data_IF_151008583292
#
_entry.id   IF_151008583292
#
_cell.length_a   1.000
_cell.length_b   1.000
_cell.length_c   1.000
_cell.angle_alpha   90.00
_cell.angle_beta   90.00
_cell.angle_gamma   90.00
#
_symmetry.space_group_name_H-M   'P 1'
#
loop_
_entity.id
_entity.type
_entity.pdbx_description
1 polymer ?
#
# COMPACT_ATOMS: atom_id res chain seq x y z
N UNK A 1 37.07 9.76 0.67
CA UNK A 1 35.96 10.62 0.29
C UNK A 1 35.73 9.85 -0.84
N UNK A 2 34.28 9.05 -1.46
CA UNK A 2 34.00 8.66 -2.64
C UNK A 2 32.45 9.69 -2.76
N UNK A 3 32.82 10.95 -2.99
CA UNK A 3 31.10 11.41 -3.91
C UNK A 3 30.98 10.74 -5.15
N UNK A 4 30.17 10.03 -5.33
CA UNK A 4 29.24 9.40 -6.78
C UNK A 4 28.52 8.31 -6.42
N UNK A 5 27.45 8.54 -5.98
CA UNK A 5 26.31 7.52 -6.37
C UNK A 5 25.12 8.81 -6.48
N UNK A 6 25.43 9.36 -7.13
CA UNK A 6 23.94 9.73 -8.39
C UNK A 6 23.46 8.43 -8.65
N UNK A 7 22.54 7.97 -8.12
CA UNK A 7 21.59 6.33 -9.00
C UNK A 7 21.77 7.07 -9.80
N UNK A 8 21.97 6.37 -11.11
CA UNK A 8 21.85 6.56 -12.55
C UNK A 8 20.18 5.91 -12.48
N UNK A 9 19.75 7.43 -13.06
CA UNK A 9 18.23 7.34 -13.09
C UNK A 9 18.40 6.14 -14.94
N UNK A 10 17.60 5.34 -14.87
CA UNK A 10 17.47 4.74 -15.84
C UNK A 10 16.35 5.54 -16.78
N UNK A 11 16.63 6.23 -17.93
CA UNK A 11 15.90 7.31 -18.38
C UNK A 11 14.16 6.21 -19.23
N UNK A 12 15.01 4.92 -19.38
CA UNK A 12 13.58 3.89 -19.76
C UNK A 12 12.89 3.64 -18.74
N UNK A 13 13.06 3.86 -17.47
CA UNK A 13 11.89 3.82 -16.43
C UNK A 13 11.40 4.74 -15.80
N UNK A 14 9.70 5.06 -15.23
CA UNK A 14 9.45 5.59 -15.02
C UNK A 14 9.06 5.47 -13.63
N UNK A 15 9.37 6.32 -12.38
CA UNK A 15 9.28 5.99 -10.84
C UNK A 15 7.77 6.40 -11.17
N UNK A 16 6.88 5.95 -9.92
CA UNK A 16 5.67 6.08 -10.25
C UNK A 16 5.47 6.01 -8.65
N UNK A 17 4.36 6.68 -8.10
CA UNK A 17 4.29 7.10 -6.42
C UNK A 17 2.27 5.98 -7.05
N UNK A 18 2.09 5.35 -5.61
CA UNK A 18 1.14 4.54 -5.54
C UNK A 18 0.47 4.86 -4.19
N UNK A 19 -1.00 5.34 -4.09
CA UNK A 19 -1.60 5.63 -3.58
C UNK A 19 -2.63 4.52 -2.67
N UNK A 20 -2.44 3.93 -1.50
CA UNK A 20 -3.20 2.67 -1.69
C UNK A 20 -4.22 2.61 -0.29
N UNK A 21 -5.41 1.53 -0.35
CA UNK A 21 -5.94 1.62 0.67
C UNK A 21 -6.62 0.23 0.81
N UNK A 22 -6.71 -0.53 1.64
CA UNK A 22 -6.92 -2.12 2.06
C UNK A 22 -7.36 -2.23 3.66
N UNK A 23 -8.84 -3.49 3.07
CA UNK A 23 -8.84 -4.17 3.97
C UNK A 23 -8.27 -4.96 4.76
N UNK A 24 -7.30 -5.23 5.95
CA UNK A 24 -6.25 -6.07 5.98
C UNK A 24 -6.82 -7.41 6.70
N UNK A 25 -7.83 -7.64 6.82
CA UNK A 25 -8.82 -8.85 7.47
C UNK A 25 -8.30 -9.83 6.59
N UNK A 26 -7.94 -9.96 5.73
CA UNK A 26 -7.79 -11.27 4.99
C UNK A 26 -6.40 -11.34 4.74
N UNK A 27 -6.01 -10.36 4.56
CA UNK A 27 -4.10 -10.40 4.31
C UNK A 27 -3.15 -10.92 5.52
N UNK A 28 -2.51 -11.31 4.70
CA UNK A 28 -1.15 -11.73 6.11
C UNK A 28 0.02 -11.05 6.16
N UNK A 29 -0.54 -10.06 6.10
CA UNK A 29 0.22 -8.51 6.47
C UNK A 29 0.27 -7.83 4.77
N UNK A 30 1.24 -6.73 5.11
CA UNK A 30 1.90 -6.00 3.23
C UNK A 30 2.39 -7.25 2.66
N UNK A 31 3.91 -7.29 3.40
CA UNK A 31 4.95 -7.63 2.63
C UNK A 31 4.98 -9.46 1.84
N UNK A 32 5.29 -9.39 0.79
CA UNK A 32 4.93 -10.89 -0.14
C UNK A 32 5.89 -11.98 0.79
N UNK A 33 5.67 -12.83 0.72
CA UNK A 33 5.88 -14.37 1.38
C UNK A 33 6.30 -15.36 0.60
N UNK A 34 7.42 -15.97 0.72
CA UNK A 34 7.60 -16.70 0.36
C UNK A 34 6.74 -18.27 0.01
N UNK A 35 5.69 -18.27 0.98
CA UNK A 35 4.86 -19.49 1.92
C UNK A 35 3.69 -19.36 0.39
N UNK A 36 3.58 -18.02 -0.19
CA UNK A 36 2.42 -17.99 -1.02
C UNK A 36 1.16 -17.55 -0.49
N UNK A 37 0.97 -17.16 0.80
CA UNK A 37 0.21 -16.48 1.34
C UNK A 37 -0.77 -15.38 1.02
N UNK A 38 -1.56 -15.11 1.56
CA UNK A 38 -2.04 -13.94 0.72
C UNK A 38 -1.34 -12.68 1.20
N UNK A 39 -1.15 -11.52 0.54
CA UNK A 39 -0.68 -10.41 0.28
C UNK A 39 -0.90 -8.95 0.08
N UNK A 40 -0.87 -7.85 0.65
CA UNK A 40 -0.94 -6.95 0.34
C UNK A 40 -0.48 -6.62 -1.17
N UNK A 41 0.96 -6.49 -0.82
CA UNK A 41 1.99 -6.54 -1.64
C UNK A 41 2.12 -7.37 -3.34
N UNK A 42 2.04 -8.58 -2.73
CA UNK A 42 1.37 -9.82 -3.81
C UNK A 42 0.73 -9.67 -4.62
N UNK A 43 -0.79 -9.40 -3.67
CA UNK A 43 -1.92 -8.75 -4.81
C UNK A 43 -1.58 -7.97 -5.85
N UNK A 44 -1.60 -6.77 -5.31
CA UNK A 44 -0.97 -5.30 -6.42
C UNK A 44 -0.11 -5.65 -7.43
N UNK A 45 1.36 -6.22 -7.11
CA UNK A 45 2.49 -6.68 -8.17
C UNK A 45 2.12 -7.58 -9.27
N UNK A 46 1.49 -8.50 -8.58
CA UNK A 46 0.64 -9.09 -9.74
C UNK A 46 -0.14 -8.82 -10.65
N UNK A 47 -1.08 -7.80 -9.91
CA UNK A 47 -2.19 -7.29 -10.93
C UNK A 47 -1.47 -6.15 -12.16
N UNK A 48 -0.10 -5.65 -11.72
CA UNK A 48 0.63 -4.54 -12.16
C UNK A 48 1.20 -5.13 -13.29
N UNK A 49 1.89 -6.34 -12.54
CA UNK A 49 3.22 -7.18 -13.73
C UNK A 49 1.87 -7.78 -15.10
N UNK A 50 0.52 -8.00 -14.49
CA UNK A 50 -0.55 -8.85 -15.75
C UNK A 50 -0.62 -7.00 -16.57
N UNK A 51 -0.83 -6.21 -16.12
CA UNK A 51 -1.38 -5.03 -16.96
C UNK A 51 -0.05 -4.44 -17.99
N UNK A 52 1.04 -4.93 -17.11
CA UNK A 52 2.14 -3.83 -17.60
C UNK A 52 3.15 -5.15 -18.66
N UNK A 53 2.50 -6.08 -18.59
CA UNK A 53 3.40 -7.35 -19.32
C UNK A 53 4.82 -7.46 -18.84
N UNK A 54 5.04 -7.47 -17.57
CA UNK A 54 6.57 -7.13 -17.01
C UNK A 54 6.15 -7.38 -15.53
N UNK A 55 7.49 -7.91 -15.11
CA UNK A 55 7.55 -8.01 -13.37
C UNK A 55 7.88 -6.68 -12.59
N UNK A 56 6.84 -6.41 -11.58
CA UNK A 56 6.78 -5.07 -11.13
C UNK A 56 6.76 -5.21 -9.35
N UNK A 57 7.95 -4.58 -8.68
CA UNK A 57 8.59 -4.82 -7.23
C UNK A 57 7.90 -3.49 -6.92
N UNK A 58 7.30 -3.88 -5.43
CA UNK A 58 6.63 -1.76 -4.76
C UNK A 58 7.89 -2.16 -3.51
N UNK A 59 8.23 -0.70 -2.97
CA UNK A 59 8.79 -0.38 -1.71
C UNK A 59 7.15 0.69 -1.17
N UNK A 60 7.41 0.11 -0.30
CA UNK A 60 6.38 0.73 0.48
C UNK A 60 6.80 1.77 1.47
N UNK A 61 6.11 2.97 2.11
CA UNK A 61 5.90 3.73 3.23
C UNK A 61 6.71 2.99 4.29
N UNK A 62 5.57 2.10 4.53
CA UNK A 62 6.05 1.42 6.01
C UNK A 62 4.58 -0.22 5.54
N UNK A 63 5.31 -1.46 6.39
CA UNK A 63 5.02 -2.40 5.90
C UNK A 63 3.77 -2.26 7.45
N UNK A 64 2.50 -3.20 6.82
CA UNK A 64 1.85 -3.64 8.08
C UNK A 64 1.47 -5.27 8.45
N UNK A 65 1.54 -5.50 9.58
CA UNK A 65 1.10 -6.53 10.13
C UNK A 65 -0.33 -7.03 9.39
N UNK A 66 -0.56 -8.73 9.67
CA UNK A 66 -1.59 -9.39 9.39
C UNK A 66 -3.22 -8.64 10.06
N UNK A 67 -3.87 -8.28 9.24
CA UNK A 67 -5.17 -7.92 9.81
C UNK A 67 -5.34 -6.50 9.65
N UNK A 68 -4.34 -5.80 9.49
CA UNK A 68 -3.81 -4.18 10.16
C UNK A 68 -4.50 -3.60 8.42
N UNK A 69 -5.15 -2.79 8.71
CA UNK A 69 -6.10 -2.19 8.20
C UNK A 69 -5.30 -0.85 7.13
N UNK A 70 -5.29 -0.21 5.85
CA UNK A 70 -4.87 0.88 5.53
C UNK A 70 -5.73 1.77 4.79
N UNK A 71 -5.73 2.96 5.13
CA UNK A 71 -7.30 3.88 4.28
C UNK A 71 -5.71 5.01 3.61
N UNK A 72 -4.97 4.82 3.47
CA UNK A 72 -3.50 5.82 3.34
C UNK A 72 -2.04 5.29 3.35
N UNK A 73 -2.33 3.87 2.70
CA UNK A 73 -0.85 3.82 2.19
C UNK A 73 0.24 3.94 1.07
N UNK A 74 1.36 4.34 1.03
CA UNK A 74 2.15 4.81 0.28
C UNK A 74 2.70 3.84 -0.36
N UNK A 75 3.22 3.91 -1.97
CA UNK A 75 4.39 3.06 -2.39
C UNK A 75 4.60 3.79 -3.60
N UNK A 76 6.03 2.86 -4.26
CA UNK A 76 6.22 3.37 -5.14
C UNK A 76 6.54 2.22 -6.21
N UNK A 77 7.18 2.72 -7.46
CA UNK A 77 7.87 1.09 -8.19
C UNK A 77 8.56 2.03 -9.53
N UNK A 78 9.01 1.41 -10.45
CA UNK A 78 9.86 1.79 -10.90
C UNK A 78 9.16 0.58 -12.11
N UNK A 79 8.91 1.76 -13.57
CA UNK A 79 8.12 0.68 -14.75
C UNK A 79 8.81 1.02 -16.06
N UNK A 80 8.45 0.52 -16.67
CA UNK A 80 9.18 0.86 -17.79
C UNK A 80 8.31 1.21 -19.11
N UNK A 81 8.91 2.89 -19.09
CA UNK A 81 8.18 3.65 -19.86
C UNK A 81 7.28 2.82 -21.38
N UNK A 82 8.32 2.23 -21.63
CA UNK A 82 7.05 1.67 -22.68
C UNK A 82 6.02 0.43 -22.64
N UNK A 83 5.58 -0.05 -21.36
CA UNK A 83 4.89 -0.97 -20.86
C UNK A 83 3.62 0.15 -20.69
N UNK A 84 3.56 1.61 -20.68
CA UNK A 84 2.71 2.26 -20.74
C UNK A 84 1.65 3.23 -22.15
N UNK A 85 2.75 2.39 -23.10
CA UNK A 85 2.60 2.78 -24.50
C UNK A 85 1.30 2.10 -25.34
N UNK A 86 0.90 1.02 -24.68
CA UNK A 86 -0.50 0.31 -24.76
C UNK A 86 -1.74 0.72 -25.24
N UNK A 87 -2.19 1.12 -26.16
CA UNK A 87 -3.71 1.22 -26.59
C UNK A 87 -4.13 2.14 -25.24
N UNK A 88 -4.53 1.13 -24.30
CA UNK A 88 -5.44 1.43 -23.13
C UNK A 88 -4.95 2.90 -22.27
N UNK A 89 -3.51 2.89 -22.12
CA UNK A 89 -2.30 3.19 -21.04
C UNK A 89 -2.46 5.02 -22.17
N UNK A 90 -1.74 4.42 -23.46
CA UNK A 90 -2.00 5.92 -24.44
C UNK A 90 -0.18 6.73 -23.32
N UNK A 91 0.61 5.80 -22.81
CA UNK A 91 1.89 6.23 -22.40
C UNK A 91 1.34 7.30 -20.63
N UNK A 92 -0.18 7.07 -20.27
CA UNK A 92 -0.46 7.80 -19.05
C UNK A 92 -0.63 6.93 -17.92
N UNK A 93 0.54 7.10 -17.13
CA UNK A 93 0.20 6.07 -15.44
C UNK A 93 -0.90 6.48 -14.58
N UNK A 94 -1.64 7.58 -14.86
CA UNK A 94 -2.65 7.65 -13.78
C UNK A 94 -4.24 6.75 -14.51
N UNK A 95 -4.30 6.20 -16.08
CA UNK A 95 -4.85 5.41 -16.22
C UNK A 95 -4.98 3.58 -15.56
N UNK A 96 -3.84 3.50 -15.18
CA UNK A 96 -3.21 2.49 -14.34
C UNK A 96 -4.60 1.69 -13.42
N UNK A 97 -4.74 3.21 -12.87
CA UNK A 97 -5.96 2.94 -11.81
C UNK A 97 -7.51 2.28 -12.40
N UNK A 98 -7.80 2.99 -13.34
CA UNK A 98 -9.36 2.56 -13.91
C UNK A 98 -8.71 0.73 -14.25
N UNK A 99 -7.61 0.43 -14.64
CA UNK A 99 -6.86 -1.07 -15.02
C UNK A 99 -6.98 -2.10 -13.73
N UNK A 100 -6.34 -1.70 -12.49
CA UNK A 100 -6.37 -1.92 -11.87
C UNK A 100 -7.81 -2.65 -10.74
N UNK A 101 -8.24 -1.17 -10.62
CA UNK A 101 -10.01 -1.36 -10.71
C UNK A 101 -10.67 -2.66 -10.83
N UNK A 102 -10.53 -3.03 -12.08
CA UNK A 102 -10.63 -3.86 -12.81
C UNK A 102 -10.14 -5.38 -12.26
N UNK A 103 -9.32 -5.22 -11.84
CA UNK A 103 -8.26 -6.62 -11.80
C UNK A 103 -8.00 -7.08 -9.48
N UNK A 104 -8.36 -6.27 -9.20
CA UNK A 104 -7.59 -5.70 -7.90
C UNK A 104 -9.35 -6.39 -7.04
N UNK A 105 -9.18 -7.39 -6.17
CA UNK A 105 -10.19 -7.83 -5.06
C UNK A 105 -10.84 -6.33 -4.09
N UNK A 106 -11.94 -6.82 -3.98
CA UNK A 106 -13.04 -5.85 -3.36
C UNK A 106 -11.97 -4.89 -2.24
N UNK A 107 -11.31 -5.90 -1.40
CA UNK A 107 -10.66 -5.60 -0.15
C UNK A 107 -8.96 -4.71 0.00
N UNK A 108 -8.59 -4.49 -1.45
CA UNK A 108 -7.61 -3.47 -2.20
C UNK A 108 -8.32 -2.75 -3.00
N UNK A 109 -7.44 -1.39 -2.75
CA UNK A 109 -7.65 -0.48 -3.72
C UNK A 109 -6.40 0.24 -4.13
N UNK A 110 -6.40 0.76 -5.40
CA UNK A 110 -5.06 1.82 -5.91
C UNK A 110 -5.94 3.11 -6.63
N UNK A 111 -6.15 4.36 -5.40
CA UNK A 111 -6.50 5.75 -5.67
C UNK A 111 -6.15 6.44 -6.70
N UNK A 112 -4.47 6.06 -6.41
CA UNK A 112 -3.72 7.22 -7.12
C UNK A 112 -2.31 6.43 -8.08
N UNK A 113 -2.37 6.98 -9.37
CA UNK A 113 -0.99 6.56 -9.89
C UNK A 113 -0.37 7.49 -10.47
N UNK A 114 0.58 8.59 -10.27
CA UNK A 114 1.33 9.80 -10.77
C UNK A 114 3.17 9.46 -10.75
N UNK A 115 3.67 10.01 -11.64
CA UNK A 115 4.53 9.88 -12.01
C UNK A 115 5.62 10.93 -11.29
N UNK A 116 6.69 10.50 -10.21
CA UNK A 116 7.20 11.43 -9.09
C UNK A 116 8.54 11.47 -9.70
N UNK A 117 9.48 12.54 -8.85
CA UNK A 117 11.08 12.33 -9.20
C UNK A 117 11.57 10.99 -9.22
N UNK A 118 12.69 10.64 -10.08
CA UNK A 118 13.51 9.45 -10.02
C UNK A 118 13.39 9.35 -8.25
N UNK A 119 14.16 10.30 -7.53
CA UNK A 119 15.17 10.38 -6.28
C UNK A 119 13.97 9.94 -4.83
N UNK A 120 12.48 9.92 -5.37
CA UNK A 120 11.05 9.45 -4.99
C UNK A 120 11.67 8.37 -4.22
N UNK A 121 11.25 8.09 -3.01
CA UNK A 121 11.85 6.64 -2.11
C UNK A 121 10.41 6.56 -1.07
N UNK A 122 9.38 5.69 -1.17
CA UNK A 122 8.49 5.91 -0.52
C UNK A 122 8.77 5.34 0.56
N UNK A 123 9.74 4.67 1.48
CA UNK A 123 9.77 4.43 2.66
C UNK A 123 10.88 5.56 3.31
N UNK A 124 11.62 6.69 2.81
CA UNK A 124 12.58 7.22 3.24
C UNK A 124 12.33 8.55 2.96
N UNK A 125 10.88 9.13 2.04
CA UNK A 125 10.50 10.39 1.95
C UNK A 125 9.73 10.26 2.92
N UNK A 126 8.60 9.45 3.60
CA UNK A 126 7.89 9.81 4.72
C UNK A 126 8.10 10.53 5.56
N UNK A 127 7.52 11.78 5.93
CA UNK A 127 7.41 12.73 6.76
C UNK A 127 7.00 12.27 7.73
N UNK A 128 5.98 11.63 7.80
CA UNK A 128 4.51 11.13 9.23
C UNK A 128 4.29 9.87 8.76
N UNK A 129 3.12 9.10 9.95
CA UNK A 129 2.62 7.95 9.75
C UNK A 129 2.02 8.11 10.13
N UNK A 130 0.42 8.29 10.41
CA UNK A 130 -0.87 8.36 11.32
C UNK A 130 -1.36 6.80 11.92
N UNK A 131 -1.45 6.34 13.31
CA UNK A 131 -2.45 4.98 13.49
C UNK A 131 -3.33 5.15 14.02
N UNK A 132 -4.17 4.69 13.88
CA UNK A 132 -5.74 4.80 14.60
C UNK A 132 -5.77 3.03 15.19
N UNK A 133 -5.76 3.12 16.61
CA UNK A 133 -6.56 2.07 17.05
C UNK A 133 -7.85 2.02 18.00
N UNK A 134 -8.65 1.26 17.37
CA UNK A 134 -10.42 1.54 17.95
C UNK A 134 -10.61 0.25 18.59
N UNK A 135 -10.52 0.20 20.03
CA UNK A 135 -11.05 -0.23 20.94
C UNK A 135 -12.47 -0.14 21.76
N UNK A 136 -13.39 -1.26 22.00
CA UNK A 136 -14.63 -0.81 22.84
C UNK A 136 -14.37 -1.70 23.91
N UNK A 137 -15.23 -0.64 25.25
CA UNK A 137 -15.41 -1.82 26.54
C UNK A 137 -16.72 -1.78 26.65
N UNK A 138 -17.17 -1.74 25.03
CA UNK A 138 -18.82 -2.77 25.09
C UNK A 138 -19.01 -3.95 25.24
N UNK A 139 -19.42 -4.76 26.67
CA UNK A 139 -19.76 -5.76 27.13
C UNK A 139 -20.50 -6.37 26.04
N UNK A 140 -21.22 -5.84 25.35
CA UNK A 140 -21.98 -6.89 24.62
C UNK A 140 -20.49 -6.92 23.00
N UNK A 141 -19.37 -6.53 23.07
CA UNK A 141 -18.29 -6.32 21.84
C UNK A 141 -18.89 -4.88 20.78
N UNK A 142 -17.78 -5.11 19.56
CA UNK A 142 -18.01 -4.24 18.88
C UNK A 142 -19.32 -4.50 17.69
N UNK A 143 -19.65 -2.76 17.61
CA UNK A 143 -20.85 -3.20 16.50
C UNK A 143 -20.57 -3.91 15.04
N UNK A 144 -21.75 -4.45 14.65
CA UNK A 144 -20.89 -5.50 14.01
C UNK A 144 -20.53 -5.02 12.29
N UNK A 145 -20.57 -4.04 12.11
CA UNK A 145 -20.32 -3.39 10.82
C UNK A 145 -19.04 -3.10 11.24
N UNK A 146 -18.43 -3.09 12.45
CA UNK A 146 -16.82 -2.48 12.96
C UNK A 146 -16.17 -3.68 13.38
N UNK A 147 -16.26 -4.72 13.17
CA UNK A 147 -15.31 -6.17 13.42
C UNK A 147 -14.78 -6.03 13.50
N UNK A 148 -14.16 -5.57 11.99
CA UNK A 148 -12.81 -5.93 11.49
C UNK A 148 -11.68 -4.57 12.37
N UNK A 149 -12.26 -3.57 12.72
CA UNK A 149 -11.56 -2.57 12.56
C UNK A 149 -11.56 -1.73 13.97
N UNK A 150 -12.50 -2.74 14.63
CA UNK A 150 -12.55 -2.65 16.29
C UNK A 150 -12.15 -3.67 17.34
N UNK A 151 -11.25 -3.38 18.22
CA UNK A 151 -10.60 -4.61 18.80
C UNK A 151 -11.45 -4.22 20.25
N UNK A 152 -12.18 -5.93 20.95
CA UNK A 152 -12.90 -5.58 21.79
C UNK A 152 -12.14 -5.99 23.32
N UNK A 153 -12.35 -5.14 24.20
CA UNK A 153 -11.34 -5.00 26.10
C UNK A 153 -12.73 -5.00 26.63
N UNK A 154 -13.20 -6.13 26.96
CA UNK A 154 -14.14 -6.03 28.18
C UNK A 154 -13.84 -5.71 29.68
N UNK A 155 -12.45 -5.15 29.92
CA UNK A 155 -12.15 -4.18 30.82
C UNK A 155 -12.31 -2.68 31.08
N UNK A 156 -12.48 -1.83 32.23
CA UNK A 156 -12.52 -0.27 32.20
C UNK A 156 -11.31 0.17 31.76
N UNK A 157 -11.10 0.79 31.33
CA UNK A 157 -10.03 1.79 30.50
C UNK A 157 -9.84 3.50 31.39
N UNK A 158 -9.27 3.08 31.84
CA UNK A 158 -8.76 4.68 32.71
C UNK A 158 -7.84 5.77 31.42
N UNK A 159 -8.56 6.62 30.78
CA UNK A 159 -8.31 7.23 29.91
C UNK A 159 -7.38 8.12 29.68
N UNK A 160 -7.17 8.83 31.52
CA UNK A 160 -5.84 9.85 31.58
C UNK A 160 -4.97 8.92 31.49
N UNK A 161 -4.79 7.82 32.09
CA UNK A 161 -3.65 6.78 31.85
C UNK A 161 -3.27 6.37 30.62
N UNK A 162 -4.06 6.01 29.67
CA UNK A 162 -3.15 6.21 28.27
C UNK A 162 -3.16 7.24 27.46
N UNK A 163 -3.67 8.35 28.30
CA UNK A 163 -2.87 9.99 27.40
C UNK A 163 -1.34 9.92 28.25
N UNK A 164 -1.28 9.17 29.19
CA UNK A 164 0.39 9.56 30.01
C UNK A 164 1.06 8.40 29.06
N UNK A 165 0.64 7.75 28.63
CA UNK A 165 1.51 6.58 28.19
C UNK A 165 2.29 6.93 26.72
#
# INVERSE_FOLDING_TARGET
MRMNDAAQHDPDLMRVRLDIAYDGTEFHGWARQTSGVRTVQATIEDALSLVLRTPITLTVAGRTDAGVHATGQVAHADIPRASLEQRSLGGDPTRLVRRLAKLLPEDVRVFGVREVSPLFDARFAALSRSYTYKVTTNPAGAVPTRRTDTAVWPKPVDLGRVQEA
#
